data_IF_700470386051
#
_entry.id   IF_700470386051
#
_cell.length_a   1.000
_cell.length_b   1.000
_cell.length_c   1.000
_cell.angle_alpha   90.00
_cell.angle_beta   90.00
_cell.angle_gamma   90.00
#
_symmetry.space_group_name_H-M   'P 1'
#
loop_
_entity.id
_entity.type
_entity.pdbx_description
1 polymer ?
#
# COMPACT_ATOMS: atom_id res chain seq x y z
N UNK A 1 -69.28 -56.22 -20.33
CA UNK A 1 -68.31 -55.85 -19.31
C UNK A 1 -67.35 -54.75 -19.53
N UNK A 2 -67.36 -53.51 -18.81
CA UNK A 2 -66.57 -52.66 -18.92
C UNK A 2 -65.64 -52.15 -20.05
N UNK A 3 -65.11 -50.79 -19.94
CA UNK A 3 -64.88 -49.73 -19.05
C UNK A 3 -64.80 -48.22 -20.13
N UNK A 4 -65.29 -47.26 -19.76
CA UNK A 4 -64.83 -45.74 -20.44
C UNK A 4 -63.91 -45.92 -20.87
N UNK A 5 -63.11 -44.76 -21.67
CA UNK A 5 -62.50 -43.47 -21.30
C UNK A 5 -62.79 -42.36 -22.57
N UNK A 6 -62.59 -41.05 -22.96
CA UNK A 6 -62.83 -40.06 -23.69
C UNK A 6 -61.90 -40.00 -24.10
N UNK A 7 -61.89 -38.77 -25.68
CA UNK A 7 -60.93 -36.96 -25.13
C UNK A 7 -61.52 -36.70 -26.53
N UNK A 8 -61.72 -35.40 -27.02
CA UNK A 8 -62.26 -33.85 -27.35
C UNK A 8 -61.32 -33.22 -28.76
N UNK A 9 -61.78 -33.35 -29.34
CA UNK A 9 -61.26 -32.68 -31.02
C UNK A 9 -61.00 -31.17 -30.32
N UNK A 10 -59.66 -30.69 -29.77
CA UNK A 10 -59.12 -29.26 -29.67
C UNK A 10 -58.23 -28.96 -30.71
N UNK A 11 -58.20 -27.97 -31.31
CA UNK A 11 -58.03 -26.98 -32.49
C UNK A 11 -56.92 -26.19 -31.78
N UNK A 12 -55.60 -26.31 -32.30
CA UNK A 12 -54.54 -26.08 -31.67
C UNK A 12 -54.23 -25.03 -32.50
N UNK A 13 -54.72 -23.93 -32.08
CA UNK A 13 -54.39 -22.15 -32.39
C UNK A 13 -52.97 -22.06 -31.82
N UNK A 14 -51.68 -22.23 -33.17
CA UNK A 14 -50.54 -21.58 -32.46
C UNK A 14 -50.84 -19.91 -32.56
N UNK A 15 -50.78 -19.64 -31.42
CA UNK A 15 -50.70 -18.10 -31.31
C UNK A 15 -49.29 -17.79 -31.25
N UNK A 16 -48.64 -17.75 -32.47
CA UNK A 16 -47.24 -16.67 -32.42
C UNK A 16 -47.28 -15.70 -31.91
N UNK A 17 -46.48 -15.60 -30.28
CA UNK A 17 -45.97 -14.54 -30.03
C UNK A 17 -44.56 -13.79 -30.32
N UNK A 18 -44.94 -13.01 -31.25
CA UNK A 18 -43.99 -12.21 -31.77
C UNK A 18 -43.38 -11.43 -30.47
N UNK A 19 -42.31 -11.48 -29.71
CA UNK A 19 -41.92 -10.99 -29.00
C UNK A 19 -40.92 -9.93 -29.49
N UNK A 20 -41.85 -8.61 -29.85
CA UNK A 20 -40.93 -7.61 -30.44
C UNK A 20 -39.75 -6.94 -29.01
N UNK A 21 -38.43 -7.83 -28.81
CA UNK A 21 -38.22 -7.10 -28.28
C UNK A 21 -37.02 -5.66 -28.85
N UNK A 22 -37.96 -4.73 -28.14
CA UNK A 22 -37.67 -3.11 -28.72
C UNK A 22 -36.02 -3.22 -27.17
N UNK A 23 -34.92 -3.80 -28.09
CA UNK A 23 -33.87 -2.97 -27.37
C UNK A 23 -33.51 -1.54 -27.03
N UNK A 24 -34.74 -1.50 -26.14
CA UNK A 24 -34.06 -0.31 -25.81
C UNK A 24 -33.01 0.15 -25.08
N UNK A 25 -32.18 1.01 -26.32
CA UNK A 25 -30.67 1.59 -25.93
C UNK A 25 -30.51 1.75 -24.38
N UNK A 26 -30.33 1.41 -23.46
CA UNK A 26 -29.99 1.90 -22.03
C UNK A 26 -29.11 3.10 -22.08
N UNK A 27 -29.25 4.33 -21.83
CA UNK A 27 -28.97 5.66 -21.78
C UNK A 27 -27.28 5.17 -21.02
N UNK A 28 -26.32 4.71 -21.40
CA UNK A 28 -25.16 4.37 -20.48
C UNK A 28 -24.73 6.14 -20.11
N UNK A 29 -24.22 5.98 -18.67
CA UNK A 29 -23.70 7.07 -18.51
C UNK A 29 -22.06 6.71 -18.93
N UNK A 30 -21.03 7.55 -19.34
CA UNK A 30 -19.75 7.18 -18.76
C UNK A 30 -18.65 7.85 -18.26
N UNK A 31 -17.77 6.88 -17.45
CA UNK A 31 -16.90 6.80 -16.22
C UNK A 31 -16.50 8.43 -16.63
N UNK A 32 -15.81 8.74 -15.34
CA UNK A 32 -14.87 9.81 -15.29
C UNK A 32 -13.59 9.68 -15.89
N UNK A 33 -13.35 10.56 -16.68
CA UNK A 33 -11.68 10.23 -16.74
C UNK A 33 -10.42 11.34 -16.27
N UNK A 34 -9.27 11.24 -16.68
CA UNK A 34 -7.96 11.60 -15.87
C UNK A 34 -8.32 11.88 -14.50
N UNK A 35 -8.79 10.58 -13.56
CA UNK A 35 -8.41 10.41 -11.67
C UNK A 35 -7.44 10.76 -11.30
N UNK A 36 -7.20 11.91 -11.02
CA UNK A 36 -5.40 11.79 -10.52
C UNK A 36 -5.92 12.10 -8.79
N UNK A 37 -4.61 11.98 -8.32
CA UNK A 37 -4.70 11.88 -6.70
C UNK A 37 -3.38 12.50 -6.14
N UNK A 38 -3.81 13.61 -5.36
CA UNK A 38 -2.51 14.24 -4.57
C UNK A 38 -2.71 14.09 -2.97
N UNK A 39 -1.44 13.36 -2.03
CA UNK A 39 -1.41 13.08 -0.78
C UNK A 39 -1.26 14.35 -0.03
N UNK A 40 -2.44 14.26 1.58
CA UNK A 40 -2.58 15.36 2.37
C UNK A 40 -2.51 14.92 3.69
N UNK A 41 -2.85 15.80 4.08
CA UNK A 41 -3.32 16.05 5.53
C UNK A 41 -1.99 15.17 6.13
N UNK A 42 -0.31 15.64 5.72
CA UNK A 42 0.57 15.14 6.34
C UNK A 42 0.75 13.68 6.29
N UNK A 43 0.02 13.13 5.19
CA UNK A 43 -0.10 11.73 4.64
C UNK A 43 -1.08 10.77 5.26
N UNK A 44 -2.01 11.36 5.61
CA UNK A 44 -3.08 10.84 6.38
C UNK A 44 -4.47 10.70 5.08
N UNK A 45 -4.20 11.43 4.30
CA UNK A 45 -5.63 11.93 3.66
C UNK A 45 -4.70 11.88 2.17
N UNK A 46 -6.22 11.81 0.68
CA UNK A 46 -6.15 12.19 -0.42
C UNK A 46 -6.37 13.15 -1.05
N UNK A 47 -6.13 14.03 -1.69
CA UNK A 47 -7.21 14.89 -2.63
C UNK A 47 -7.44 14.46 -4.32
N UNK A 48 -8.29 14.21 -4.70
CA UNK A 48 -8.80 13.37 -5.78
C UNK A 48 -8.73 14.40 -6.17
N UNK A 49 -8.65 14.76 -8.04
CA UNK A 49 -9.72 15.29 -8.85
C UNK A 49 -9.85 14.73 -10.44
N UNK A 50 -10.81 14.69 -11.12
CA UNK A 50 -11.22 13.87 -12.54
C UNK A 50 -11.66 14.92 -13.43
N UNK A 51 -12.10 14.65 -14.58
CA UNK A 51 -12.66 15.36 -15.77
C UNK A 51 -13.76 15.16 -15.28
N UNK A 52 -14.58 16.51 -16.00
CA UNK A 52 -16.21 16.27 -16.03
C UNK A 52 -16.83 15.75 -16.91
N UNK A 53 -18.00 15.18 -16.76
CA UNK A 53 -18.39 13.77 -17.70
C UNK A 53 -19.70 14.17 -17.90
N UNK A 54 -19.75 14.95 -19.39
CA UNK A 54 -20.68 15.34 -20.30
C UNK A 54 -21.77 14.97 -19.99
N UNK A 55 -23.31 15.79 -19.36
CA UNK A 55 -24.64 15.28 -18.65
C UNK A 55 -25.10 14.62 -17.77
N UNK A 56 -23.91 14.64 -17.18
CA UNK A 56 -23.80 13.99 -15.41
C UNK A 56 -24.55 15.31 -14.63
N UNK A 57 -25.01 14.56 -13.84
CA UNK A 57 -25.77 15.39 -12.77
C UNK A 57 -25.41 15.57 -11.85
N UNK A 58 -23.84 14.30 -11.37
CA UNK A 58 -22.80 14.62 -10.34
C UNK A 58 -22.14 12.98 -10.36
N UNK A 59 -21.31 12.91 -8.92
CA UNK A 59 -20.42 12.19 -8.99
C UNK A 59 -20.48 11.20 -7.43
N UNK A 60 -19.99 10.04 -7.75
CA UNK A 60 -20.07 9.81 -6.51
C UNK A 60 -18.37 8.63 -6.28
N UNK A 61 -18.39 9.28 -4.66
CA UNK A 61 -16.65 8.69 -4.43
C UNK A 61 -17.01 7.54 -3.55
N UNK A 62 -16.08 6.17 -3.86
CA UNK A 62 -16.09 5.02 -2.90
C UNK A 62 -14.70 5.43 -2.57
N UNK A 63 -14.77 4.44 -1.02
CA UNK A 63 -13.53 3.68 -0.73
C UNK A 63 -14.06 2.64 -0.09
N UNK A 64 -12.75 1.06 -0.49
CA UNK A 64 -13.24 -0.08 -0.64
C UNK A 64 -14.61 -0.28 -0.70
N UNK A 65 -15.28 0.32 -1.33
CA UNK A 65 -16.90 -0.02 -1.88
C UNK A 65 -17.88 0.82 -1.02
N UNK A 66 -17.68 1.39 -0.26
CA UNK A 66 -18.02 1.91 0.46
C UNK A 66 -18.82 3.73 0.13
N UNK A 67 -19.36 4.23 -0.26
CA UNK A 67 -19.87 5.26 -0.87
C UNK A 67 -19.87 6.49 0.26
N UNK A 68 -18.67 7.41 0.02
CA UNK A 68 -18.08 8.33 1.24
C UNK A 68 -18.38 9.76 0.54
N UNK A 69 -19.08 10.10 -1.22
CA UNK A 69 -19.28 11.56 -1.44
C UNK A 69 -20.32 11.30 -2.56
N UNK A 70 -21.26 11.79 -2.50
CA UNK A 70 -22.46 12.09 -3.60
C UNK A 70 -22.52 13.46 -3.58
N UNK A 71 -21.88 14.57 -5.23
CA UNK A 71 -22.08 15.32 -5.49
C UNK A 71 -21.60 16.07 -6.85
N UNK A 72 -21.66 17.41 -6.82
CA UNK A 72 -21.11 17.66 -8.28
C UNK A 72 -19.62 18.70 -8.72
N UNK A 73 -19.03 18.19 -7.42
CA UNK A 73 -17.98 18.79 -7.73
C UNK A 73 -17.32 17.61 -8.51
N UNK A 74 -15.88 18.19 -9.04
CA UNK A 74 -14.84 17.12 -9.80
C UNK A 74 -13.88 16.92 -8.92
N UNK A 75 -13.71 16.98 -8.22
CA UNK A 75 -12.61 16.84 -7.00
C UNK A 75 -13.43 16.41 -5.44
N UNK A 76 -12.58 15.70 -4.85
CA UNK A 76 -13.26 15.69 -3.33
C UNK A 76 -11.49 15.24 -2.29
N UNK A 77 -11.43 15.39 -1.56
CA UNK A 77 -10.45 15.29 -0.28
C UNK A 77 -11.26 13.79 0.54
N UNK A 78 -10.28 12.65 0.33
CA UNK A 78 -10.37 11.23 1.23
C UNK A 78 -9.59 11.68 2.66
N UNK A 79 -10.37 11.82 3.65
CA UNK A 79 -9.72 11.50 4.72
C UNK A 79 -9.83 10.29 5.77
N UNK A 80 -10.21 9.44 5.46
CA UNK A 80 -10.29 7.77 5.61
C UNK A 80 -9.50 7.30 4.19
N UNK A 81 -8.41 6.88 3.88
CA UNK A 81 -7.87 6.25 2.94
C UNK A 81 -8.17 4.68 3.18
N UNK A 82 -8.75 4.04 2.12
CA UNK A 82 -8.65 2.43 1.61
C UNK A 82 -8.02 2.49 1.11
N UNK A 83 -7.98 0.89 1.01
CA UNK A 83 -7.14 0.06 -0.21
C UNK A 83 -7.26 0.27 -1.73
N UNK A 84 -8.67 0.85 -2.37
CA UNK A 84 -9.27 0.64 -3.62
C UNK A 84 -10.19 2.05 -3.56
N UNK A 85 -9.72 3.53 -4.12
CA UNK A 85 -10.70 4.58 -4.05
C UNK A 85 -11.35 4.41 -5.63
N UNK A 86 -12.42 4.84 -5.74
CA UNK A 86 -13.35 4.62 -7.03
C UNK A 86 -14.12 5.92 -6.91
N UNK A 87 -14.00 6.52 -8.29
CA UNK A 87 -14.85 7.47 -9.11
C UNK A 87 -16.30 7.11 -9.56
N UNK A 88 -17.18 7.65 -10.15
CA UNK A 88 -17.93 7.30 -11.03
C UNK A 88 -19.31 8.92 -11.20
N UNK A 89 -19.51 8.43 -12.44
CA UNK A 89 -20.28 9.31 -12.49
C UNK A 89 -21.78 9.21 -12.72
N UNK A 90 -23.02 9.75 -12.12
CA UNK A 90 -24.27 9.75 -12.50
C UNK A 90 -25.50 10.60 -12.82
N UNK A 91 -26.48 10.08 -13.30
CA UNK A 91 -27.76 10.66 -13.83
C UNK A 91 -28.72 10.27 -13.86
N UNK A 92 -29.65 10.99 -13.11
CA UNK A 92 -31.19 10.50 -12.46
C UNK A 92 -30.49 9.09 -11.65
N UNK A 93 -30.98 7.98 -12.12
CA UNK A 93 -30.78 6.81 -11.47
C UNK A 93 -29.66 5.65 -12.47
N UNK A 94 -29.26 6.04 -13.07
CA UNK A 94 -28.16 5.76 -13.92
C UNK A 94 -26.52 6.17 -12.94
N UNK A 95 -25.92 5.00 -13.16
CA UNK A 95 -24.06 4.89 -12.30
C UNK A 95 -23.35 4.50 -13.93
N UNK A 96 -22.24 5.48 -13.99
CA UNK A 96 -20.96 4.75 -14.58
C UNK A 96 -20.57 3.46 -13.97
N UNK A 97 -19.73 2.95 -14.64
CA UNK A 97 -18.37 2.64 -14.31
C UNK A 97 -17.65 3.25 -13.60
N UNK A 98 -16.72 2.73 -12.58
CA UNK A 98 -15.65 3.46 -11.64
C UNK A 98 -14.23 3.24 -12.26
N UNK A 99 -14.13 4.61 -12.28
CA UNK A 99 -12.13 4.66 -12.15
C UNK A 99 -11.84 4.49 -11.19
N UNK A 100 -10.77 3.72 -10.92
CA UNK A 100 -9.93 3.53 -9.86
C UNK A 100 -8.73 3.80 -9.72
N UNK A 101 -8.60 4.08 -8.32
CA UNK A 101 -6.58 3.78 -7.91
C UNK A 101 -6.11 3.07 -6.91
N UNK A 102 -5.51 1.92 -6.80
CA UNK A 102 -4.97 0.83 -5.89
C UNK A 102 -4.00 2.00 -5.00
N UNK A 103 -3.97 1.59 -3.90
CA UNK A 103 -3.23 2.22 -2.88
C UNK A 103 -3.07 1.52 -2.03
N UNK A 104 -3.39 0.11 -1.90
CA UNK A 104 -2.99 -0.81 -0.80
C UNK A 104 -1.70 -1.27 -0.39
N UNK A 105 -0.98 -1.11 0.38
CA UNK A 105 0.20 -1.45 0.69
C UNK A 105 0.73 -3.06 0.32
N UNK A 106 1.99 -2.97 0.18
CA UNK A 106 2.75 -4.30 -0.11
C UNK A 106 3.38 -4.98 0.83
N UNK A 107 2.54 -6.50 1.57
CA UNK A 107 3.23 -7.21 2.20
C UNK A 107 4.27 -8.36 1.75
N UNK A 108 5.77 -8.71 2.34
CA UNK A 108 6.53 -8.61 1.99
C UNK A 108 7.58 -9.60 3.35
N UNK A 109 8.31 -11.14 3.54
CA UNK A 109 9.06 -11.48 4.28
C UNK A 109 10.32 -11.21 3.65
N UNK A 110 10.95 -11.40 4.19
CA UNK A 110 12.55 -11.57 4.06
C UNK A 110 13.51 -11.98 5.45
N UNK A 111 14.66 -12.48 4.96
CA UNK A 111 16.08 -12.25 5.66
C UNK A 111 17.09 -11.83 5.95
N UNK A 112 17.72 -10.77 6.48
CA UNK A 112 18.75 -10.02 6.32
C UNK A 112 19.60 -10.27 7.71
N UNK A 113 20.84 -10.27 7.35
CA UNK A 113 22.01 -10.74 8.05
C UNK A 113 22.73 -9.75 8.89
N UNK A 114 23.39 -9.27 9.84
CA UNK A 114 24.18 -8.43 10.31
C UNK A 114 25.26 -8.25 9.09
N UNK A 115 26.19 -7.33 9.43
CA UNK A 115 27.36 -6.80 8.33
C UNK A 115 28.59 -7.70 8.51
N UNK A 116 29.10 -8.24 9.56
CA UNK A 116 30.31 -9.32 9.65
C UNK A 116 29.76 -11.05 9.18
N UNK A 117 28.23 -11.15 8.88
CA UNK A 117 27.59 -12.47 8.99
C UNK A 117 28.11 -12.95 7.28
N UNK A 118 27.46 -14.09 6.73
CA UNK A 118 27.77 -14.15 5.74
C UNK A 118 26.57 -13.74 4.65
N UNK A 119 25.81 -13.56 4.96
CA UNK A 119 24.50 -13.26 4.12
C UNK A 119 24.24 -12.20 3.67
N UNK A 120 23.15 -11.57 2.59
CA UNK A 120 22.87 -10.58 2.34
C UNK A 120 22.41 -9.48 3.49
N UNK A 121 23.46 -8.04 4.00
CA UNK A 121 22.84 -7.44 5.00
C UNK A 121 22.32 -5.91 4.91
N UNK A 122 21.80 -5.87 3.48
CA UNK A 122 20.98 -4.48 3.10
C UNK A 122 19.58 -4.88 2.57
N UNK A 123 18.54 -4.22 2.75
CA UNK A 123 17.44 -4.05 1.76
C UNK A 123 17.09 -3.12 1.78
N UNK A 124 15.97 -3.49 0.37
CA UNK A 124 14.97 -1.82 0.14
C UNK A 124 13.33 -2.58 -0.34
N UNK A 125 12.77 -1.68 -0.60
CA UNK A 125 11.84 -2.05 -1.71
C UNK A 125 11.81 -1.85 -2.74
N UNK A 126 11.41 -2.84 -4.11
CA UNK A 126 11.10 -2.41 -5.14
C UNK A 126 10.63 -1.82 -6.10
N UNK A 127 10.34 -1.36 -7.24
CA UNK A 127 9.16 -0.95 -8.13
C UNK A 127 7.80 -1.57 -7.56
N UNK A 128 7.39 -2.53 -6.94
CA UNK A 128 6.19 -3.60 -6.82
C UNK A 128 6.03 -3.33 -5.19
N UNK A 129 6.95 -2.50 -4.43
CA UNK A 129 6.61 -2.44 -3.08
C UNK A 129 7.01 -3.84 -2.37
N UNK A 130 7.39 -4.76 -2.95
CA UNK A 130 8.30 -6.10 -2.41
C UNK A 130 9.69 -6.06 -1.91
N UNK A 131 10.04 -6.22 -0.49
CA UNK A 131 11.23 -6.08 0.10
C UNK A 131 12.45 -6.97 -0.54
N UNK A 132 13.55 -6.42 -0.94
CA UNK A 132 14.51 -7.45 -1.66
C UNK A 132 16.16 -7.03 -0.54
N UNK A 133 16.54 -8.27 -0.41
CA UNK A 133 17.78 -8.43 0.23
C UNK A 133 18.97 -7.66 -0.97
N UNK A 134 20.08 -7.72 -0.18
CA UNK A 134 21.29 -7.18 -1.14
C UNK A 134 22.56 -7.01 -0.26
N UNK A 135 23.32 -7.34 -0.81
CA UNK A 135 24.92 -7.59 -0.42
C UNK A 135 25.51 -6.10 -0.25
N UNK A 136 26.64 -5.60 1.32
CA UNK A 136 27.24 -4.32 1.28
C UNK A 136 28.25 -4.14 0.43
N UNK A 137 28.31 -5.61 -0.34
CA UNK A 137 29.32 -5.18 -1.05
C UNK A 137 29.04 -4.93 -2.98
N UNK A 138 28.11 -5.19 -3.26
CA UNK A 138 27.56 -4.92 -4.29
C UNK A 138 27.05 -3.25 -4.68
N UNK A 139 28.17 -3.03 -4.98
CA UNK A 139 28.47 -1.62 -5.60
C UNK A 139 27.18 -0.99 -6.59
N UNK A 140 26.47 -1.68 -7.56
CA UNK A 140 25.77 -1.56 -8.51
C UNK A 140 24.25 -1.77 -8.18
N UNK A 141 24.08 -1.86 -6.97
CA UNK A 141 22.54 -1.97 -5.79
C UNK A 141 22.61 -0.82 -4.79
N UNK A 142 23.92 -0.02 -4.68
CA UNK A 142 24.06 0.98 -3.49
C UNK A 142 22.52 1.45 -3.51
N UNK A 143 22.03 2.22 -4.76
CA UNK A 143 20.55 3.14 -4.82
C UNK A 143 19.74 2.39 -4.71
N UNK A 144 19.25 0.82 -4.52
CA UNK A 144 18.39 0.28 -3.79
C UNK A 144 18.17 0.08 -2.51
N UNK A 145 19.64 0.68 -1.45
CA UNK A 145 19.47 0.68 -0.09
C UNK A 145 18.63 1.75 0.43
N UNK A 146 17.72 1.03 1.38
CA UNK A 146 16.65 1.88 2.78
C UNK A 146 17.31 1.63 3.54
N UNK A 147 17.81 0.23 4.14
CA UNK A 147 18.59 0.06 5.52
C UNK A 147 19.29 -1.19 5.48
N UNK A 148 20.16 -1.31 6.62
CA UNK A 148 21.27 -2.65 6.59
C UNK A 148 21.00 -2.34 8.23
N UNK A 149 21.63 -3.95 8.62
CA UNK A 149 22.07 -4.47 9.92
C UNK A 149 23.75 -4.14 9.70
N UNK A 150 23.92 -3.48 11.13
CA UNK A 150 25.28 -3.71 11.82
C UNK A 150 24.91 -3.76 13.54
N UNK A 151 25.65 -4.14 13.97
CA UNK A 151 25.73 -4.43 15.70
C UNK A 151 27.17 -3.57 16.12
N UNK A 152 27.89 -2.56 15.73
CA UNK A 152 29.08 -1.78 15.74
C UNK A 152 30.02 -3.05 16.19
N UNK A 153 30.16 -3.96 16.03
CA UNK A 153 31.61 -4.64 16.73
C UNK A 153 32.17 -5.54 15.59
N UNK A 154 33.11 -4.41 15.04
CA UNK A 154 33.51 -5.14 13.52
C UNK A 154 34.32 -6.38 13.58
N UNK A 155 33.60 -7.52 12.69
CA UNK A 155 34.38 -8.76 12.65
C UNK A 155 34.06 -9.79 13.30
N UNK A 156 32.94 -9.06 14.35
CA UNK A 156 31.74 -10.34 15.33
C UNK A 156 30.81 -10.11 15.07
N UNK A 157 30.14 -11.11 15.12
CA UNK A 157 28.33 -11.15 15.33
C UNK A 157 27.95 -11.06 16.97
N UNK A 158 26.99 -9.82 16.94
CA UNK A 158 26.30 -9.80 18.19
C UNK A 158 25.18 -9.78 18.16
N UNK A 159 24.64 -10.43 18.44
CA UNK A 159 23.01 -10.57 17.85
C UNK A 159 22.59 -9.65 19.32
N UNK A 160 22.69 -9.50 19.98
CA UNK A 160 22.06 -8.72 21.21
C UNK A 160 22.02 -7.13 20.88
N UNK A 161 23.22 -7.14 19.67
CA UNK A 161 23.46 -5.61 19.85
C UNK A 161 23.23 -4.94 18.15
N UNK A 162 22.34 -5.83 17.28
CA UNK A 162 22.10 -5.72 16.32
C UNK A 162 21.15 -4.58 15.87
N UNK A 163 21.25 -3.52 15.40
CA UNK A 163 20.34 -2.31 14.83
C UNK A 163 19.89 -2.47 13.50
N UNK A 164 18.79 -1.61 13.53
CA UNK A 164 18.70 -0.79 11.51
C UNK A 164 19.59 0.29 11.79
N UNK A 165 20.11 0.74 10.53
CA UNK A 165 21.12 1.59 9.89
C UNK A 165 20.52 2.18 8.95
N UNK A 166 20.34 3.35 8.44
CA UNK A 166 20.66 4.02 7.52
C UNK A 166 21.52 4.02 6.64
N UNK A 167 21.47 3.93 5.23
CA UNK A 167 22.09 4.14 4.07
C UNK A 167 23.62 4.81 4.11
N UNK A 168 22.76 6.19 4.36
CA UNK A 168 23.42 7.19 4.82
C UNK A 168 24.65 7.26 5.75
N UNK A 169 24.91 6.28 6.38
CA UNK A 169 26.02 6.14 7.78
C UNK A 169 26.45 4.89 7.15
N UNK A 170 27.83 4.87 7.28
CA UNK A 170 28.37 3.61 7.52
C UNK A 170 29.38 3.52 8.46
N UNK A 171 29.57 2.82 9.63
CA UNK A 171 30.29 3.04 10.99
C UNK A 171 32.41 2.81 9.97
N UNK A 172 32.02 2.09 9.17
CA UNK A 172 33.55 1.72 8.92
C UNK A 172 33.45 2.28 7.31
N UNK A 173 33.31 2.99 6.51
CA UNK A 173 33.61 3.49 5.63
C UNK A 173 32.25 5.05 5.28
N UNK A 174 32.49 4.88 3.58
CA UNK A 174 31.72 6.27 3.43
C UNK A 174 30.24 5.75 3.92
N UNK A 175 29.51 6.54 3.35
CA UNK A 175 27.75 6.55 3.16
C UNK A 175 27.36 5.32 1.73
N UNK A 176 26.34 4.17 1.92
CA UNK A 176 26.15 3.51 0.55
C UNK A 176 25.32 4.66 -0.19
N UNK A 177 24.64 5.47 0.14
CA UNK A 177 23.57 6.34 -0.89
C UNK A 177 23.46 7.54 0.49
N UNK A 178 22.66 8.47 -0.23
CA UNK A 178 21.58 9.77 0.45
C UNK A 178 20.55 9.71 1.42
N UNK A 179 20.21 8.23 1.23
CA UNK A 179 18.95 8.15 1.86
C UNK A 179 18.81 8.11 3.46
N UNK A 180 17.98 9.05 3.98
CA UNK A 180 18.40 9.02 5.04
C UNK A 180 17.12 8.36 6.51
N UNK A 181 16.70 7.17 6.69
CA UNK A 181 15.76 6.46 7.08
C UNK A 181 15.64 6.35 8.30
N UNK A 182 14.46 6.88 8.77
CA UNK A 182 14.03 6.99 10.22
C UNK A 182 13.75 5.86 10.34
N UNK A 183 13.85 5.49 11.81
CA UNK A 183 13.25 4.50 12.34
C UNK A 183 12.59 4.81 13.76
N UNK A 184 11.69 4.01 14.53
CA UNK A 184 11.17 4.60 15.68
C UNK A 184 10.18 2.99 15.98
N UNK A 185 10.93 2.83 17.20
CA UNK A 185 10.02 1.64 18.21
C UNK A 185 8.42 1.94 17.99
N UNK A 186 7.43 0.97 17.77
CA UNK A 186 5.93 0.81 17.79
C UNK A 186 5.38 0.69 19.05
N UNK A 187 5.93 0.35 19.87
CA UNK A 187 5.96 0.00 21.26
C UNK A 187 4.66 -1.32 21.19
N UNK A 188 4.67 -2.00 19.94
CA UNK A 188 3.69 -2.99 19.86
C UNK A 188 4.05 -4.33 19.46
N UNK A 189 3.36 -5.55 19.54
CA UNK A 189 4.12 -6.35 18.86
C UNK A 189 3.31 -6.86 18.07
N UNK A 190 2.04 -6.10 17.35
CA UNK A 190 1.13 -6.70 16.34
C UNK A 190 1.09 -5.96 15.33
N UNK A 191 1.74 -6.63 13.88
CA UNK A 191 1.31 -5.75 13.05
C UNK A 191 0.36 -5.00 12.31
N UNK A 192 -0.68 -5.70 12.84
CA UNK A 192 -2.12 -5.33 12.68
C UNK A 192 -2.78 -4.08 13.40
N UNK A 193 -2.04 -3.96 14.17
CA UNK A 193 -2.30 -2.77 15.10
C UNK A 193 -1.72 -1.60 14.73
N UNK A 194 -1.22 -1.42 13.71
CA UNK A 194 -0.85 -0.31 12.84
C UNK A 194 -1.63 -0.34 11.45
N UNK A 195 -2.46 1.17 11.24
CA UNK A 195 -3.13 1.51 10.19
C UNK A 195 -2.51 2.51 9.10
N UNK A 196 -1.80 3.31 9.89
CA UNK A 196 -0.97 4.73 10.17
C UNK A 196 0.14 5.01 10.30
N UNK A 197 0.99 5.07 10.01
CA UNK A 197 2.45 5.30 10.37
C UNK A 197 2.84 6.74 10.85
N UNK A 198 3.42 6.80 12.41
CA UNK A 198 3.76 8.18 12.80
C UNK A 198 3.63 9.30 12.08
N UNK A 199 3.25 10.72 11.98
CA UNK A 199 4.00 11.65 11.68
C UNK A 199 5.28 11.65 11.16
N UNK A 200 5.92 12.31 10.47
CA UNK A 200 7.49 13.20 10.22
C UNK A 200 7.32 13.81 11.52
N UNK A 201 8.55 14.36 12.83
CA UNK A 201 8.92 14.85 13.66
C UNK A 201 8.19 14.39 14.93
N UNK A 202 7.56 13.15 15.21
CA UNK A 202 6.91 12.39 16.01
C UNK A 202 8.17 11.64 16.78
N UNK A 203 9.24 11.62 16.63
CA UNK A 203 10.67 10.81 16.96
C UNK A 203 10.81 9.64 16.74
N UNK A 204 11.09 9.71 14.98
CA UNK A 204 11.89 9.24 14.19
C UNK A 204 13.29 9.43 14.50
N UNK A 205 14.18 8.05 14.78
CA UNK A 205 15.92 8.74 14.47
C UNK A 205 16.37 7.96 13.54
N UNK A 206 17.33 8.78 13.17
CA UNK A 206 18.38 8.47 12.07
C UNK A 206 19.65 8.69 12.64
N UNK A 207 20.66 7.91 12.65
CA UNK A 207 20.90 6.91 10.71
C UNK A 207 21.23 5.57 11.64
N UNK A 208 20.44 4.98 12.65
CA UNK A 208 19.93 3.82 13.31
C UNK A 208 18.68 3.48 14.38
N UNK A 209 18.79 2.55 14.84
CA UNK A 209 17.60 2.54 15.78
C UNK A 209 18.13 2.52 17.52
N UNK A 210 17.85 3.73 18.00
CA UNK A 210 17.97 4.31 19.27
C UNK A 210 18.31 2.83 20.44
N UNK A 211 18.07 1.83 20.55
CA UNK A 211 18.17 1.04 21.28
C UNK A 211 18.56 -0.47 20.00
N UNK A 212 19.24 -1.57 20.61
CA UNK A 212 18.85 -2.98 19.49
C UNK A 212 17.67 -3.40 19.23
N UNK A 213 17.70 -4.37 18.25
CA UNK A 213 16.16 -4.67 17.63
C UNK A 213 15.83 -6.01 18.54
N UNK A 214 14.84 -5.96 18.72
CA UNK A 214 14.18 -7.15 19.40
C UNK A 214 13.01 -7.58 18.85
N UNK A 215 13.19 -8.98 19.58
CA UNK A 215 12.57 -10.16 18.70
C UNK A 215 10.84 -9.99 19.45
N UNK A 216 9.95 -9.98 18.06
CA UNK A 216 8.64 -9.77 18.23
C UNK A 216 7.90 -8.53 18.11
N UNK A 217 8.93 -7.23 18.31
CA UNK A 217 8.98 -5.65 18.50
C UNK A 217 8.74 -5.50 17.06
N UNK A 218 7.85 -4.39 16.73
CA UNK A 218 7.67 -3.15 15.53
C UNK A 218 8.11 -2.34 15.34
N UNK A 219 8.35 -1.77 14.37
CA UNK A 219 9.10 -0.67 14.00
C UNK A 219 8.60 0.08 13.11
N UNK A 220 8.47 1.59 13.06
CA UNK A 220 7.98 2.34 12.14
C UNK A 220 9.36 2.85 11.13
N UNK A 221 9.35 2.96 9.74
CA UNK A 221 9.94 3.24 9.02
C UNK A 221 9.93 3.79 8.56
N UNK A 222 10.62 5.04 8.04
CA UNK A 222 10.78 6.30 6.98
C UNK A 222 11.74 6.33 6.25
N UNK A 223 11.67 5.95 4.93
CA UNK A 223 12.18 6.16 3.89
C UNK A 223 12.17 7.22 3.37
N UNK A 224 13.80 8.34 3.62
CA UNK A 224 13.79 9.70 3.68
C UNK A 224 14.73 9.88 2.16
N UNK A 225 14.07 10.61 1.15
CA UNK A 225 15.37 10.73 -0.26
C UNK A 225 16.16 12.06 -0.34
N UNK A 226 15.66 13.41 0.56
CA UNK A 226 16.30 14.69 0.82
C UNK A 226 15.48 15.21 1.17
N UNK A 227 15.39 16.50 1.23
CA UNK A 227 16.18 16.45 2.85
C UNK A 227 15.87 16.06 4.48
N UNK A 228 15.81 15.51 4.69
CA UNK A 228 15.95 14.82 6.43
C UNK A 228 14.94 15.66 6.85
N UNK A 229 13.83 15.95 7.56
CA UNK A 229 12.92 16.53 8.82
C UNK A 229 11.68 17.23 8.24
N UNK A 230 11.86 16.86 6.95
CA UNK A 230 10.57 17.09 6.01
C UNK A 230 10.15 16.37 4.96
N UNK A 231 8.69 15.58 5.06
CA UNK A 231 7.84 15.28 4.53
C UNK A 231 8.02 15.22 2.93
N UNK A 232 8.24 14.93 1.82
CA UNK A 232 8.33 15.61 0.73
C UNK A 232 7.96 13.96 -0.37
N UNK A 233 7.86 14.42 -2.09
CA UNK A 233 7.55 13.20 -2.79
C UNK A 233 8.27 12.10 -2.91
N UNK A 234 9.77 12.05 -2.26
CA UNK A 234 10.49 11.32 -2.45
C UNK A 234 10.21 10.22 -1.08
N UNK A 235 9.69 10.47 -0.14
CA UNK A 235 9.36 9.78 1.22
C UNK A 235 8.35 8.69 0.64
N UNK A 236 8.43 7.74 1.86
CA UNK A 236 7.71 6.43 1.95
C UNK A 236 8.20 6.27 3.15
N UNK A 237 7.01 5.11 3.29
CA UNK A 237 6.46 5.06 4.90
C UNK A 237 6.68 3.07 4.56
N UNK A 238 7.09 2.73 5.86
CA UNK A 238 7.14 1.08 6.37
C UNK A 238 6.58 1.12 7.54
N UNK A 239 6.13 -0.09 8.02
CA UNK A 239 6.00 -1.12 9.14
C UNK A 239 7.19 -2.56 9.54
N UNK A 240 8.15 -2.49 9.98
CA UNK A 240 8.84 -3.96 9.88
C UNK A 240 8.93 -4.63 11.52
N UNK A 241 8.12 -5.87 11.26
CA UNK A 241 8.60 -6.55 12.59
C UNK A 241 9.64 -7.63 12.96
N UNK A 242 10.42 -7.96 13.84
CA UNK A 242 11.18 -8.38 14.36
C UNK A 242 11.05 -9.60 14.33
N UNK A 243 10.50 -10.68 13.35
CA UNK A 243 9.93 -11.80 13.95
C UNK A 243 11.07 -12.86 14.91
N UNK A 244 12.37 -12.89 14.17
CA UNK A 244 13.49 -14.09 15.13
C UNK A 244 15.10 -13.14 14.91
N UNK A 245 15.76 -13.18 15.84
CA UNK A 245 17.40 -13.15 15.85
C UNK A 245 17.94 -14.29 15.75
N UNK A 246 18.81 -14.90 15.13
CA UNK A 246 19.40 -15.75 14.91
C UNK A 246 20.59 -15.62 15.60
N UNK A 247 21.66 -17.05 16.38
CA UNK A 247 22.95 -17.00 16.85
C UNK A 247 24.03 -16.44 15.69
N UNK A 248 23.39 -16.26 14.27
CA UNK A 248 24.51 -16.14 13.39
C UNK A 248 24.29 -14.65 12.83
N UNK A 249 23.59 -13.97 13.50
CA UNK A 249 22.84 -12.60 12.95
C UNK A 249 22.25 -12.38 11.98
N UNK A 250 21.50 -13.26 11.38
CA UNK A 250 20.01 -13.36 11.03
C UNK A 250 19.22 -12.85 11.32
N UNK A 251 18.38 -12.12 10.71
CA UNK A 251 17.03 -11.19 11.12
C UNK A 251 16.14 -11.75 10.20
N UNK A 252 14.99 -12.30 11.02
CA UNK A 252 14.07 -12.68 10.31
C UNK A 252 12.93 -11.43 10.49
N UNK A 253 12.38 -10.69 8.98
CA UNK A 253 11.26 -9.88 9.12
C UNK A 253 10.21 -9.44 8.14
N UNK A 254 9.08 -8.85 8.87
CA UNK A 254 7.75 -9.23 8.05
C UNK A 254 7.87 -7.48 8.24
N UNK A 255 7.57 -7.56 6.76
CA UNK A 255 7.38 -6.08 6.42
C UNK A 255 5.94 -5.79 5.81
N UNK A 256 5.40 -4.60 6.29
CA UNK A 256 4.24 -3.53 5.44
C UNK A 256 5.59 -2.05 4.82
N UNK A 257 4.75 -2.12 3.89
CA UNK A 257 5.79 -1.05 2.85
C UNK A 257 4.09 -0.38 1.83
N UNK A 258 4.21 0.89 2.03
CA UNK A 258 3.65 1.80 1.02
C UNK A 258 4.29 2.71 0.21
N UNK A 259 3.53 2.01 -1.45
CA UNK A 259 3.90 2.54 -3.03
C UNK A 259 3.73 3.73 -2.90
N UNK A 260 3.02 4.57 -2.12
CA UNK A 260 2.38 5.97 -2.40
C UNK A 260 3.26 6.94 -1.74
N UNK A 261 4.38 7.66 -2.75
CA UNK A 261 4.53 8.52 -1.98
C UNK A 261 4.24 10.03 -0.78
N UNK A 262 4.72 9.89 0.23
CA UNK A 262 4.00 10.70 1.06
C UNK A 262 3.52 9.89 2.15
N UNK A 263 2.12 8.99 1.50
CA UNK A 263 1.43 8.18 2.37
C UNK A 263 1.30 7.39 3.20
N UNK A 264 1.14 7.32 4.48
CA UNK A 264 1.29 7.17 5.85
C UNK A 264 0.26 5.52 5.93
N UNK A 265 -0.65 5.51 5.41
CA UNK A 265 -1.77 4.56 5.22
C UNK A 265 -0.87 3.00 4.96
N UNK A 266 -0.94 2.40 6.21
CA UNK A 266 -0.32 1.42 6.41
C UNK A 266 -0.71 0.08 6.81
N UNK A 267 -2.07 -0.36 6.59
CA UNK A 267 -2.68 -1.46 7.40
C UNK A 267 -2.13 -2.68 6.75
N UNK A 268 -2.13 -3.89 7.31
CA UNK A 268 -1.99 -5.41 6.88
C UNK A 268 -2.96 -5.19 5.94
N UNK A 269 -2.76 -6.11 4.51
CA UNK A 269 -4.03 -6.32 3.25
C UNK A 269 -4.70 -7.33 4.30
#
# INVERSE_FOLDING_TARGET
MLKKLVIIPGAILAALFIFSGCTTEETEILPPENLQYTVTSDGSGLSLTWDAVADADGYRVYVDDDLIYDGTSTSYTVANVGKEIGVSAYKGDLESDRVTIDVAPVTSSLTIYERSSTGQSAMGWNSDGVAVSYSLLDTANFANFHLYLDDFTPGQVVPAEIHFVAPSYNSQGVSFNDIETGFKLALTTSLDSISIADPVGSGYVSPYTQDPLVVNAVYHIWVDTQPYSELNTGDHFAKVKVIAIGADGSVQLQCVYQKVSMLRWLPTP
#
